data_IF_308544467211
#
_entry.id   IF_308544467211
#
_cell.length_a   1.000
_cell.length_b   1.000
_cell.length_c   1.000
_cell.angle_alpha   90.00
_cell.angle_beta   90.00
_cell.angle_gamma   90.00
#
_symmetry.space_group_name_H-M   'P 1'
#
loop_
_entity.id
_entity.type
_entity.pdbx_description
1 polymer ?
#
# COMPACT_ATOMS: atom_id res chain seq x y z
N UNK A 1 -51.27 74.71 0.85
CA UNK A 1 -51.52 73.96 2.35
C UNK A 1 -49.99 73.49 2.41
N UNK A 2 -49.16 74.65 2.79
CA UNK A 2 -49.10 75.06 3.87
C UNK A 2 -48.49 74.04 4.84
N UNK A 3 -47.28 73.83 5.45
CA UNK A 3 -46.74 74.45 6.41
C UNK A 3 -46.43 73.79 8.06
N UNK A 4 -45.25 73.47 8.45
CA UNK A 4 -44.69 74.14 8.76
C UNK A 4 -43.36 72.96 9.91
N UNK A 5 -42.06 73.27 10.29
CA UNK A 5 -41.80 72.68 11.95
C UNK A 5 -40.57 71.99 11.96
N UNK A 6 -39.12 72.40 11.63
CA UNK A 6 -38.21 72.10 12.08
C UNK A 6 -37.99 73.27 13.29
N UNK A 7 -36.99 74.01 14.19
CA UNK A 7 -35.78 72.81 14.63
C UNK A 7 -35.65 72.57 15.93
N UNK A 8 -34.72 72.22 16.91
CA UNK A 8 -33.73 72.63 17.78
C UNK A 8 -34.18 71.72 19.05
N UNK A 9 -33.11 70.68 19.81
CA UNK A 9 -31.48 70.75 19.45
C UNK A 9 -30.72 69.88 20.73
N UNK A 10 -29.32 69.62 20.07
CA UNK A 10 -28.52 69.15 20.70
C UNK A 10 -27.66 67.77 21.07
N UNK A 11 -26.50 68.14 20.86
CA UNK A 11 -25.32 66.88 20.43
C UNK A 11 -25.10 65.68 21.55
N UNK A 12 -24.51 64.73 20.81
CA UNK A 12 -22.92 64.56 21.42
C UNK A 12 -22.75 63.02 20.73
N UNK A 13 -22.34 62.61 20.25
CA UNK A 13 -21.31 61.29 19.71
C UNK A 13 -21.24 60.50 20.28
N UNK A 14 -21.13 59.07 19.70
CA UNK A 14 -20.03 58.10 19.25
C UNK A 14 -20.39 57.16 18.61
N UNK A 15 -19.09 56.77 17.95
CA UNK A 15 -18.92 55.86 16.66
C UNK A 15 -19.90 54.38 16.40
N UNK A 16 -20.61 53.88 15.43
CA UNK A 16 -20.41 52.61 14.66
C UNK A 16 -19.84 51.49 15.20
N UNK A 17 -20.19 49.76 14.45
CA UNK A 17 -21.83 50.08 13.42
C UNK A 17 -22.21 48.39 13.64
N UNK A 18 -22.96 48.29 13.22
CA UNK A 18 -24.04 47.42 12.41
C UNK A 18 -23.41 46.00 12.77
N UNK A 19 -24.45 45.10 13.86
CA UNK A 19 -24.34 43.84 14.19
C UNK A 19 -25.11 42.66 13.10
N UNK A 20 -24.39 41.86 12.36
CA UNK A 20 -24.85 41.03 11.77
C UNK A 20 -24.23 39.73 12.73
N UNK A 21 -25.57 38.89 13.22
CA UNK A 21 -25.13 37.57 13.91
C UNK A 21 -25.63 36.37 13.05
N UNK A 22 -23.83 35.92 12.35
CA UNK A 22 -24.35 34.77 11.89
C UNK A 22 -23.39 33.83 13.44
N UNK A 23 -24.56 32.94 13.49
CA UNK A 23 -24.05 31.70 15.01
C UNK A 23 -23.30 30.49 14.50
N UNK A 24 -22.55 31.03 15.38
CA UNK A 24 -21.16 29.79 15.50
C UNK A 24 -21.61 28.93 16.43
N UNK A 25 -21.91 28.11 15.55
CA UNK A 25 -21.72 26.25 16.30
C UNK A 25 -20.79 26.35 17.14
N UNK A 26 -20.28 25.98 18.40
CA UNK A 26 -19.01 25.87 19.06
C UNK A 26 -19.04 24.64 19.40
N UNK A 27 -18.31 24.04 18.61
CA UNK A 27 -17.47 22.46 18.50
C UNK A 27 -17.03 22.43 19.97
N UNK A 28 -17.37 21.73 20.54
CA UNK A 28 -16.46 21.34 22.05
C UNK A 28 -15.44 20.75 21.94
N UNK A 29 -14.31 21.63 22.06
CA UNK A 29 -12.92 20.94 21.98
C UNK A 29 -12.72 19.96 23.29
N UNK A 30 -13.16 18.57 22.91
CA UNK A 30 -12.41 17.82 24.29
C UNK A 30 -11.31 16.79 23.72
N UNK A 31 -10.20 17.73 24.22
CA UNK A 31 -8.67 17.19 24.26
C UNK A 31 -8.36 16.06 23.16
N UNK A 32 -8.28 16.53 21.96
CA UNK A 32 -7.34 15.33 21.18
C UNK A 32 -6.15 15.43 21.61
N UNK A 33 -4.98 14.70 21.90
CA UNK A 33 -3.63 14.64 22.31
C UNK A 33 -3.16 14.85 20.85
N UNK A 34 -2.18 15.62 20.45
CA UNK A 34 -1.63 15.69 19.51
C UNK A 34 -0.31 15.27 19.44
N UNK A 35 0.49 14.22 19.06
CA UNK A 35 1.54 13.87 18.87
C UNK A 35 2.36 13.76 17.91
N UNK A 36 3.33 15.19 17.96
CA UNK A 36 4.34 15.30 16.67
C UNK A 36 5.25 14.23 17.07
N UNK A 37 5.76 13.59 15.67
CA UNK A 37 6.17 12.96 15.38
C UNK A 37 7.56 13.52 16.14
N UNK A 38 8.29 12.18 17.18
CA UNK A 38 9.46 12.73 17.57
C UNK A 38 10.97 13.11 16.75
N UNK A 39 11.82 13.92 16.87
CA UNK A 39 12.77 13.98 15.90
C UNK A 39 13.33 12.58 15.37
N UNK A 40 13.53 12.06 16.41
CA UNK A 40 13.92 10.45 16.01
C UNK A 40 13.21 9.61 14.91
N UNK A 41 11.92 9.73 14.81
CA UNK A 41 10.79 8.74 14.16
C UNK A 41 11.08 9.45 12.51
N UNK A 42 12.15 10.49 12.37
CA UNK A 42 12.26 10.82 11.46
C UNK A 42 13.36 11.05 10.58
N UNK A 43 14.30 9.88 11.17
CA UNK A 43 15.50 9.59 10.57
C UNK A 43 15.70 8.53 9.98
N UNK A 44 16.00 9.02 8.85
CA UNK A 44 16.69 7.84 7.78
C UNK A 44 18.14 6.81 8.10
N UNK A 45 17.95 5.81 7.71
CA UNK A 45 19.00 5.08 7.65
C UNK A 45 19.63 4.86 6.36
N UNK A 46 20.79 5.41 6.59
CA UNK A 46 21.55 5.42 4.92
C UNK A 46 22.70 4.10 4.97
N UNK A 47 22.12 3.13 4.05
CA UNK A 47 22.87 2.22 3.95
C UNK A 47 23.35 1.84 2.25
N UNK A 48 25.15 1.88 1.67
CA UNK A 48 25.08 1.49 0.56
C UNK A 48 24.97 2.79 -0.19
N UNK A 49 25.06 4.20 0.58
CA UNK A 49 24.12 5.54 -0.38
C UNK A 49 22.89 5.05 -0.66
N UNK A 50 22.23 4.75 -0.34
CA UNK A 50 20.73 4.33 -0.26
C UNK A 50 20.26 4.90 1.12
N UNK A 51 18.39 5.15 1.50
CA UNK A 51 18.25 5.57 2.65
C UNK A 51 16.62 4.47 2.94
N UNK A 52 16.94 4.34 3.74
CA UNK A 52 15.83 3.32 4.30
C UNK A 52 14.94 4.15 5.57
N UNK A 53 13.58 3.54 5.94
CA UNK A 53 12.76 4.15 6.99
C UNK A 53 13.62 3.25 8.26
N UNK A 54 13.52 4.34 9.58
CA UNK A 54 13.84 3.98 10.84
C UNK A 54 12.74 3.30 12.04
N UNK A 55 11.78 3.45 11.68
CA UNK A 55 10.25 3.04 12.34
C UNK A 55 10.48 1.17 12.46
N UNK A 56 11.27 0.63 12.00
CA UNK A 56 11.30 -0.81 11.81
C UNK A 56 12.58 -1.40 10.99
N UNK A 57 13.31 -1.20 11.67
CA UNK A 57 14.91 -0.87 10.99
C UNK A 57 15.26 -2.47 10.15
N UNK A 58 15.85 -2.61 9.35
CA UNK A 58 15.56 -4.06 9.06
C UNK A 58 14.58 -4.91 8.38
N UNK A 59 13.61 -4.08 8.69
CA UNK A 59 11.98 -5.00 8.07
C UNK A 59 11.72 -4.91 6.59
N UNK A 60 11.87 -3.55 6.02
CA UNK A 60 11.29 -3.13 4.63
C UNK A 60 12.82 -3.24 4.21
N UNK A 61 12.97 -3.68 2.75
CA UNK A 61 14.47 -3.45 1.98
C UNK A 61 14.12 -2.88 1.13
N UNK A 62 13.21 -2.20 0.64
CA UNK A 62 12.94 -1.36 -0.54
C UNK A 62 13.62 0.22 -0.14
N UNK A 63 14.29 0.62 -0.59
CA UNK A 63 14.65 2.31 -0.47
C UNK A 63 13.61 3.08 0.17
N UNK A 64 13.75 4.21 0.01
CA UNK A 64 13.52 5.16 0.57
C UNK A 64 13.88 6.56 0.15
N UNK A 65 14.84 6.38 -1.05
CA UNK A 65 15.60 7.97 -1.45
C UNK A 65 15.06 8.13 -2.96
N UNK A 66 15.60 9.57 -2.76
CA UNK A 66 15.06 9.61 -4.48
C UNK A 66 15.28 9.46 -5.98
N UNK A 67 16.73 8.48 -5.59
CA UNK A 67 17.03 7.54 -7.15
C UNK A 67 15.38 6.38 -7.00
N UNK A 68 14.57 6.12 -6.00
CA UNK A 68 13.48 5.14 -5.93
C UNK A 68 12.47 5.73 -6.34
N UNK A 69 12.33 7.74 -6.84
CA UNK A 69 11.48 7.96 -7.22
C UNK A 69 11.61 8.84 -8.89
N UNK A 70 12.74 8.79 -9.15
CA UNK A 70 13.58 9.37 -10.89
C UNK A 70 12.92 8.81 -11.65
N UNK A 71 12.86 7.24 -11.75
CA UNK A 71 12.95 6.81 -12.90
C UNK A 71 11.70 5.96 -13.65
N UNK A 72 11.35 7.23 -14.66
CA UNK A 72 10.34 7.84 -15.54
C UNK A 72 10.44 8.73 -16.04
N UNK A 73 11.06 10.19 -15.64
CA UNK A 73 11.11 11.26 -15.94
C UNK A 73 12.02 11.67 -16.79
N UNK A 74 12.03 10.96 -18.40
CA UNK A 74 13.09 11.56 -19.08
C UNK A 74 12.73 13.21 -19.63
N UNK A 75 13.22 13.80 -19.27
CA UNK A 75 13.10 15.43 -19.88
C UNK A 75 12.16 16.32 -18.85
N UNK A 76 13.57 16.96 -17.87
CA UNK A 76 13.71 18.35 -17.64
C UNK A 76 14.38 18.81 -16.61
N UNK A 77 15.52 19.36 -16.64
CA UNK A 77 16.25 20.13 -15.65
C UNK A 77 15.69 20.48 -14.13
N UNK A 78 15.61 19.99 -12.86
CA UNK A 78 16.12 20.80 -11.70
C UNK A 78 16.88 20.02 -10.85
N UNK A 79 18.26 20.79 -10.74
CA UNK A 79 18.69 19.97 -9.46
C UNK A 79 18.33 20.63 -8.13
N UNK A 80 18.74 19.68 -7.08
CA UNK A 80 18.66 19.87 -5.44
C UNK A 80 17.61 20.63 -4.60
N UNK A 81 17.46 19.76 -4.27
CA UNK A 81 16.70 20.40 -2.62
C UNK A 81 16.93 19.20 -1.79
N UNK A 82 17.10 18.65 -1.00
CA UNK A 82 16.68 17.93 0.21
C UNK A 82 15.90 18.72 1.32
N UNK A 83 14.83 18.58 1.88
CA UNK A 83 14.67 18.91 3.24
C UNK A 83 12.73 19.72 2.91
N UNK A 84 11.85 18.73 2.74
CA UNK A 84 10.67 19.03 3.19
C UNK A 84 9.78 17.67 3.40
N UNK A 85 9.77 17.05 4.56
CA UNK A 85 9.16 15.87 4.66
C UNK A 85 7.93 16.27 6.24
N UNK A 86 7.06 16.14 6.22
CA UNK A 86 5.92 15.98 7.10
C UNK A 86 5.24 17.58 7.06
N UNK A 87 4.00 18.43 6.70
CA UNK A 87 2.77 18.83 7.45
C UNK A 87 1.64 18.15 7.55
N UNK A 88 2.03 16.50 8.05
CA UNK A 88 1.03 16.31 8.55
C UNK A 88 0.79 15.50 10.41
N UNK A 89 -0.49 15.75 11.23
CA UNK A 89 -0.42 15.43 12.22
C UNK A 89 -1.64 14.42 12.69
N UNK A 90 -0.10 13.29 13.60
CA UNK A 90 -0.23 12.15 13.46
C UNK A 90 -1.37 12.30 15.27
N UNK A 91 -2.24 11.66 15.09
CA UNK A 91 -3.70 11.60 15.97
C UNK A 91 -3.16 10.32 16.66
N UNK A 92 -2.51 9.96 17.91
CA UNK A 92 -2.71 8.39 18.65
C UNK A 92 -4.08 8.73 19.53
N UNK A 93 -4.81 7.33 19.13
CA UNK A 93 -5.84 6.81 19.70
C UNK A 93 -5.27 6.42 21.06
N UNK A 94 -6.59 5.87 21.86
CA UNK A 94 -6.28 5.17 22.85
C UNK A 94 -5.77 3.61 22.66
N UNK A 95 -5.90 3.21 21.46
CA UNK A 95 -5.32 1.99 21.42
C UNK A 95 -3.33 2.73 20.21
N UNK A 96 -2.31 1.94 20.89
CA UNK A 96 -1.09 2.35 20.27
C UNK A 96 -0.55 3.09 18.66
N UNK A 97 -1.59 3.12 17.76
CA UNK A 97 -2.18 3.51 16.49
C UNK A 97 -1.68 4.88 16.33
N UNK A 98 -1.48 5.19 15.41
CA UNK A 98 -1.14 6.54 14.70
C UNK A 98 -2.09 6.46 13.47
N UNK A 99 -3.12 7.38 13.53
CA UNK A 99 -4.08 7.95 12.68
C UNK A 99 -3.28 8.96 11.79
N UNK A 100 -3.30 9.28 10.49
CA UNK A 100 -3.22 10.39 9.37
C UNK A 100 -4.14 11.17 9.28
N UNK A 101 -3.92 12.44 9.66
CA UNK A 101 -4.86 13.99 9.98
C UNK A 101 -4.59 15.00 9.20
N UNK A 102 -4.93 15.30 8.22
CA UNK A 102 -4.63 16.72 7.88
C UNK A 102 -4.50 17.72 9.28
N UNK A 103 -3.03 18.54 8.76
CA UNK A 103 -3.35 20.03 9.32
C UNK A 103 -4.52 20.68 9.22
N UNK A 104 -4.76 22.07 9.61
CA UNK A 104 -5.51 23.12 9.44
C UNK A 104 -4.28 23.91 8.81
N UNK A 105 -3.25 23.95 8.80
CA UNK A 105 -2.34 24.82 7.86
C UNK A 105 -2.58 24.54 6.21
N UNK A 106 -2.91 25.77 5.24
CA UNK A 106 -3.08 25.18 4.34
C UNK A 106 -1.26 25.01 3.51
N UNK A 107 -0.94 23.90 2.99
CA UNK A 107 0.26 23.85 2.18
C UNK A 107 -0.67 22.87 1.08
N UNK A 108 0.17 23.48 -0.19
CA UNK A 108 0.25 22.25 -1.34
C UNK A 108 1.32 20.50 -0.98
N UNK A 109 0.72 20.14 -1.54
CA UNK A 109 1.54 19.01 -1.22
C UNK A 109 3.27 19.73 -1.91
N UNK A 110 4.37 19.10 -1.77
CA UNK A 110 5.43 19.98 -2.36
C UNK A 110 5.44 18.86 -3.58
N UNK A 111 6.30 19.51 -4.11
CA UNK A 111 6.99 18.73 -5.46
C UNK A 111 7.11 17.37 -5.93
N UNK A 112 7.96 17.00 -4.41
CA UNK A 112 8.74 15.92 -4.06
C UNK A 112 7.69 14.98 -3.96
N UNK A 113 6.31 14.76 -3.50
CA UNK A 113 6.12 14.09 -2.72
C UNK A 113 4.94 13.13 -4.11
N UNK A 114 4.98 13.85 -4.92
CA UNK A 114 4.23 13.71 -6.29
C UNK A 114 5.10 12.51 -6.89
N UNK A 115 6.28 12.18 -6.72
CA UNK A 115 7.53 11.41 -7.48
C UNK A 115 7.59 9.85 -6.64
N UNK A 116 7.11 9.83 -5.51
CA UNK A 116 7.31 9.03 -4.87
C UNK A 116 6.40 7.56 -5.07
N UNK A 117 5.18 8.36 -5.40
CA UNK A 117 3.70 7.20 -5.64
C UNK A 117 4.29 6.82 -7.08
N UNK A 118 5.23 7.14 -7.89
CA UNK A 118 4.91 6.33 -9.37
C UNK A 118 5.05 5.16 -9.36
N UNK A 119 5.83 4.53 -9.01
CA UNK A 119 6.00 3.02 -8.80
C UNK A 119 5.13 2.07 -8.56
N UNK A 120 4.70 2.36 -7.25
CA UNK A 120 3.46 1.66 -6.99
C UNK A 120 1.94 1.71 -7.56
N UNK A 121 1.84 3.16 -8.20
CA UNK A 121 1.02 3.47 -9.01
C UNK A 121 0.72 2.68 -10.15
N UNK A 122 2.53 2.71 -10.36
CA UNK A 122 2.57 1.89 -11.88
C UNK A 122 2.23 0.29 -12.06
N UNK A 123 2.62 -0.07 -10.17
CA UNK A 123 2.61 -1.65 -10.49
C UNK A 123 0.55 -1.93 -10.10
N UNK A 124 -0.04 -0.90 -9.23
CA UNK A 124 -1.21 -0.80 -9.30
C UNK A 124 -2.09 -0.73 -10.98
N UNK A 125 -1.70 -0.13 -11.59
CA UNK A 125 -2.17 -0.10 -13.37
C UNK A 125 -1.56 -1.24 -13.87
N UNK A 126 -0.23 -1.98 -13.64
CA UNK A 126 -0.19 -3.44 -14.11
C UNK A 126 -1.20 -4.40 -13.93
N UNK A 127 -1.05 -4.27 -12.33
CA UNK A 127 -2.28 -5.17 -12.28
C UNK A 127 -3.89 -5.36 -12.69
N UNK A 128 -4.20 -3.93 -12.94
CA UNK A 128 -5.52 -3.40 -13.83
C UNK A 128 -5.50 -4.15 -15.22
N UNK A 129 -4.59 -4.00 -15.96
CA UNK A 129 -4.17 -4.60 -17.25
C UNK A 129 -4.43 -6.08 -17.08
N UNK A 130 -3.90 -6.64 -16.24
CA UNK A 130 -3.50 -8.30 -16.09
C UNK A 130 -4.69 -8.77 -15.74
N UNK A 131 -6.14 -8.05 -15.01
CA UNK A 131 -6.78 -8.76 -14.36
C UNK A 131 -8.67 -7.78 -15.26
N UNK A 132 -8.41 -7.10 -16.13
CA UNK A 132 -8.70 -6.50 -17.31
C UNK A 132 -9.71 -5.62 -16.37
N UNK A 133 -9.20 -4.66 -15.56
CA UNK A 133 -10.04 -3.77 -15.13
C UNK A 133 -10.52 -4.43 -13.87
N UNK A 134 -10.58 -5.37 -13.13
CA UNK A 134 -11.13 -6.11 -11.74
C UNK A 134 -9.72 -5.67 -10.35
N UNK A 135 -10.34 -5.30 -9.52
CA UNK A 135 -9.27 -4.65 -8.42
C UNK A 135 -9.80 -5.38 -7.02
N UNK A 136 -10.51 -6.46 -7.28
CA UNK A 136 -11.09 -7.86 -5.77
C UNK A 136 -11.40 -8.70 -6.90
N UNK A 137 -11.16 -9.94 -6.68
CA UNK A 137 -12.11 -11.14 -6.72
C UNK A 137 -13.39 -11.89 -5.83
N UNK A 138 -12.62 -12.20 -5.00
CA UNK A 138 -13.41 -12.66 -3.64
C UNK A 138 -15.03 -12.41 -3.45
N UNK A 139 -15.57 -13.47 -2.92
CA UNK A 139 -17.14 -13.02 -3.34
C UNK A 139 -17.58 -12.40 -1.98
N UNK A 140 -18.25 -11.33 -2.24
CA UNK A 140 -19.14 -10.55 -1.75
C UNK A 140 -17.90 -8.92 -1.07
N UNK A 141 -16.54 -8.85 -1.45
CA UNK A 141 -15.88 -7.62 -1.72
C UNK A 141 -16.74 -6.27 -2.43
N UNK A 142 -17.86 -6.75 -3.53
CA UNK A 142 -18.32 -5.64 -3.82
C UNK A 142 -19.69 -5.48 -2.62
N UNK A 143 -19.80 -5.59 -2.09
CA UNK A 143 -20.66 -5.12 -1.02
C UNK A 143 -19.91 -4.85 0.29
N UNK A 144 -18.73 -5.57 0.80
CA UNK A 144 -18.34 -5.61 1.83
C UNK A 144 -18.44 -3.99 2.40
N UNK A 145 -18.71 -3.99 3.70
CA UNK A 145 -18.92 -2.05 4.94
C UNK A 145 -17.41 -2.00 4.84
N UNK A 146 -16.91 -2.93 5.75
CA UNK A 146 -15.77 -2.79 6.13
C UNK A 146 -14.51 -3.20 5.48
N UNK A 147 -13.56 -2.69 5.17
CA UNK A 147 -12.67 -3.09 4.08
C UNK A 147 -10.94 -2.76 5.07
N UNK A 148 -10.28 -3.90 4.79
CA UNK A 148 -8.26 -3.56 5.60
C UNK A 148 -8.16 -4.02 4.20
N UNK A 149 -6.97 -2.58 4.03
CA UNK A 149 -6.04 -3.06 3.04
C UNK A 149 -4.37 -3.28 3.77
N UNK A 150 -4.13 -4.50 3.69
CA UNK A 150 -3.04 -4.63 4.58
C UNK A 150 -1.46 -4.28 3.77
N UNK A 151 -0.55 -3.60 4.27
CA UNK A 151 0.21 -3.03 3.11
C UNK A 151 -0.18 -1.79 2.17
N UNK A 152 -1.20 -1.17 2.74
CA UNK A 152 -1.30 -0.26 2.03
C UNK A 152 -0.42 0.66 0.65
N UNK A 153 0.52 0.48 1.07
CA UNK A 153 1.90 1.47 0.11
C UNK A 153 0.99 3.02 0.36
N UNK A 154 1.06 3.43 -1.24
CA UNK A 154 0.29 4.55 -1.19
C UNK A 154 -0.90 4.78 -1.22
N UNK A 155 -1.93 3.75 -1.11
CA UNK A 155 -2.90 3.95 -0.81
C UNK A 155 -3.93 3.64 -2.02
N UNK A 156 -3.24 3.78 -3.15
CA UNK A 156 -3.96 3.60 -4.29
C UNK A 156 -5.08 2.53 -4.59
N UNK A 157 -4.68 1.17 -3.73
CA UNK A 157 -5.44 0.62 -4.15
C UNK A 157 -7.52 0.61 -3.33
N UNK A 158 -7.02 0.86 -1.77
CA UNK A 158 -8.02 1.28 -1.22
C UNK A 158 -8.85 2.24 -1.17
N UNK A 159 -8.03 4.04 -1.98
CA UNK A 159 -8.51 5.34 -2.66
C UNK A 159 -9.76 4.34 -4.22
N UNK A 160 -9.03 3.80 -4.76
CA UNK A 160 -10.12 3.79 -6.05
C UNK A 160 -10.64 2.13 -5.79
N UNK A 161 -11.01 1.24 -4.65
CA UNK A 161 -11.80 0.71 -3.93
C UNK A 161 -13.01 1.71 -3.68
N UNK A 162 -12.47 2.57 -2.36
CA UNK A 162 -13.51 3.71 -1.68
C UNK A 162 -13.94 4.21 -3.01
N UNK A 163 -13.65 4.65 -4.26
CA UNK A 163 -14.48 5.38 -4.75
C UNK A 163 -15.22 4.21 -5.78
N UNK A 164 -15.12 3.16 -6.09
CA UNK A 164 -15.66 2.12 -6.73
C UNK A 164 -17.10 2.06 -5.92
N UNK A 165 -16.75 1.50 -4.67
CA UNK A 165 -17.83 1.61 -3.88
C UNK A 165 -18.50 2.96 -2.74
N UNK A 166 -18.34 3.91 -3.44
CA UNK A 166 -19.25 5.23 -2.57
C UNK A 166 -20.58 5.13 -2.46
N UNK A 167 -21.41 4.62 -3.87
CA UNK A 167 -22.25 4.44 -3.77
C UNK A 167 -23.36 2.95 -3.35
N UNK A 168 -22.14 2.50 -2.48
CA UNK A 168 -22.68 0.64 -1.82
C UNK A 168 -24.13 1.72 -0.94
N UNK A 169 -25.33 0.72 -0.19
CA UNK A 169 -25.74 1.40 0.80
C UNK A 169 -25.56 -0.10 1.63
N UNK A 170 -24.95 0.23 3.09
CA UNK A 170 -24.16 1.11 3.54
C UNK A 170 -22.52 1.43 2.77
N UNK A 171 -22.09 2.85 2.79
CA UNK A 171 -20.76 2.98 2.11
C UNK A 171 -20.07 2.07 2.57
N UNK A 172 -19.16 1.58 1.60
CA UNK A 172 -18.12 1.09 1.82
C UNK A 172 -16.89 2.08 3.27
N UNK A 173 -16.95 1.51 4.35
CA UNK A 173 -15.56 1.81 5.06
C UNK A 173 -13.99 1.27 4.60
N UNK A 174 -13.00 2.07 4.37
CA UNK A 174 -11.82 1.41 3.72
C UNK A 174 -10.92 2.27 5.07
N UNK A 175 -9.83 1.28 5.11
CA UNK A 175 -8.61 1.23 6.37
C UNK A 175 -7.70 1.11 5.23
N UNK A 176 -6.78 1.85 5.27
CA UNK A 176 -5.55 1.44 4.43
C UNK A 176 -4.07 1.62 5.32
N UNK A 177 -3.44 0.72 5.80
CA UNK A 177 -2.42 0.13 6.83
C UNK A 177 -1.39 0.16 6.39
N UNK A 178 -0.08 0.65 6.66
CA UNK A 178 0.93 0.74 6.25
C UNK A 178 2.05 0.95 7.29
N UNK A 179 3.58 1.00 7.47
CA UNK A 179 4.52 1.01 8.43
C UNK A 179 5.16 2.28 8.31
N UNK A 180 4.97 2.82 6.61
CA UNK A 180 5.22 3.76 6.16
C UNK A 180 4.56 5.11 5.88
N UNK A 181 4.31 6.25 6.41
CA UNK A 181 3.85 7.61 6.13
C UNK A 181 3.52 8.11 4.89
N UNK A 182 3.57 7.16 3.83
CA UNK A 182 3.65 7.85 2.01
C UNK A 182 2.53 7.79 1.22
N UNK A 183 1.25 7.61 2.23
CA UNK A 183 -0.23 8.02 1.76
C UNK A 183 -0.86 9.40 1.37
N UNK A 184 -1.62 9.89 0.40
CA UNK A 184 -2.39 11.54 -0.22
C UNK A 184 -2.72 11.74 1.55
N UNK A 185 -2.98 12.81 1.83
CA UNK A 185 -3.99 13.83 2.56
C UNK A 185 -4.90 14.08 2.55
N UNK A 186 -5.12 14.23 0.44
CA UNK A 186 -6.51 14.36 0.16
C UNK A 186 -7.65 12.59 -0.37
N UNK A 187 -8.19 12.28 0.10
CA UNK A 187 -8.68 11.06 0.15
C UNK A 187 -10.37 10.72 0.34
N UNK A 188 -10.86 9.78 -0.54
CA UNK A 188 -12.69 9.80 -0.60
C UNK A 188 -12.49 9.87 1.09
N UNK A 189 -13.77 10.56 1.58
CA UNK A 189 -14.31 10.35 2.90
C UNK A 189 -14.79 9.21 3.85
N UNK A 190 -14.72 7.68 2.93
CA UNK A 190 -14.86 6.73 3.40
C UNK A 190 -13.28 5.73 2.99
N UNK A 191 -12.66 6.83 3.11
CA UNK A 191 -11.13 5.66 3.24
C UNK A 191 -10.28 6.82 4.19
N UNK A 192 -9.05 5.51 4.74
CA UNK A 192 -8.59 6.44 5.32
C UNK A 192 -7.09 5.88 6.03
N UNK A 193 -5.96 6.14 6.29
CA UNK A 193 -4.74 5.67 6.56
C UNK A 193 -4.47 5.68 8.16
N UNK A 194 -4.28 4.29 8.35
CA UNK A 194 -3.32 4.21 9.91
C UNK A 194 -1.71 3.70 9.36
N UNK A 195 -0.91 4.44 10.52
CA UNK A 195 0.15 3.99 10.49
C UNK A 195 0.46 2.62 11.63
N UNK A 196 1.20 1.41 11.23
CA UNK A 196 0.82 0.23 12.32
C UNK A 196 1.54 -0.76 12.02
N UNK A 197 2.32 -1.62 12.46
CA UNK A 197 2.84 -2.76 12.53
C UNK A 197 2.40 -4.02 12.17
N UNK A 198 1.79 -4.55 11.44
CA UNK A 198 0.56 -5.73 11.39
C UNK A 198 1.04 -6.92 11.59
N UNK A 199 2.51 -7.20 12.26
CA UNK A 199 2.99 -8.13 12.71
C UNK A 199 2.69 -7.83 14.41
N UNK A 200 2.29 -6.53 14.83
CA UNK A 200 1.83 -6.87 16.13
C UNK A 200 0.25 -7.15 16.44
N UNK A 201 0.14 -7.46 17.97
CA UNK A 201 -1.55 -7.78 17.86
C UNK A 201 -2.68 -6.61 17.60
N UNK A 202 -3.66 -7.10 17.00
CA UNK A 202 -4.47 -6.39 16.29
C UNK A 202 -5.56 -5.26 17.48
N UNK A 203 -5.79 -4.43 17.23
CA UNK A 203 -6.90 -3.57 18.06
C UNK A 203 -8.04 -3.00 18.12
N UNK A 204 -8.57 -3.70 16.64
CA UNK A 204 -9.59 -3.02 16.55
C UNK A 204 -11.01 -3.83 17.06
N UNK A 205 -11.94 -2.71 17.64
CA UNK A 205 -12.76 -3.10 18.09
C UNK A 205 -14.14 -3.84 17.06
N UNK A 206 -14.05 -3.52 16.04
CA UNK A 206 -15.08 -4.11 15.31
C UNK A 206 -14.19 -5.24 13.90
N UNK A 207 -15.10 -5.71 13.74
CA UNK A 207 -14.75 -6.94 12.45
C UNK A 207 -14.37 -6.46 10.93
N UNK A 208 -13.93 -6.87 10.23
CA UNK A 208 -14.27 -6.47 8.91
C UNK A 208 -15.40 -7.37 8.13
N UNK A 209 -15.47 -7.39 7.30
CA UNK A 209 -16.09 -8.10 6.05
C UNK A 209 -15.29 -8.46 4.83
N UNK A 210 -14.38 -7.99 4.47
CA UNK A 210 -13.28 -8.10 3.36
C UNK A 210 -11.61 -7.41 3.97
N UNK A 211 -10.81 -8.16 4.27
CA UNK A 211 -9.30 -8.40 4.39
C UNK A 211 -8.61 -9.08 3.13
N UNK A 212 -8.23 -7.23 2.32
CA UNK A 212 -6.98 -7.46 1.06
C UNK A 212 -5.61 -7.19 1.41
N UNK A 213 -4.64 -7.81 0.88
CA UNK A 213 -3.14 -7.95 1.14
C UNK A 213 -2.56 -8.05 -0.81
N UNK A 214 -2.11 -7.29 -0.88
CA UNK A 214 -0.98 -7.41 -2.16
C UNK A 214 0.23 -7.30 -2.52
N UNK A 215 1.06 -8.14 -2.87
CA UNK A 215 2.23 -7.64 -2.96
C UNK A 215 2.86 -7.92 -1.43
N UNK A 216 2.70 -8.49 -0.67
CA UNK A 216 3.45 -8.56 0.48
C UNK A 216 4.16 -9.58 0.46
N UNK A 217 4.53 -10.15 0.16
CA UNK A 217 5.65 -11.69 0.26
C UNK A 217 6.68 -10.62 0.22
N UNK A 218 7.79 -10.99 1.15
CA UNK A 218 8.72 -10.54 1.90
C UNK A 218 8.82 -9.45 3.04
N UNK A 219 7.60 -9.18 3.26
CA UNK A 219 7.06 -7.81 3.92
C UNK A 219 6.42 -8.55 5.38
N UNK A 220 6.10 -9.52 5.58
CA UNK A 220 5.69 -10.44 6.75
C UNK A 220 6.66 -11.42 7.28
N UNK A 221 7.39 -11.51 8.03
CA UNK A 221 8.12 -12.89 8.51
C UNK A 221 7.09 -13.75 8.30
N UNK A 222 5.97 -14.27 8.86
CA UNK A 222 4.82 -15.50 9.21
C UNK A 222 3.65 -15.42 8.93
N UNK A 223 3.00 -15.26 6.99
CA UNK A 223 2.11 -15.34 6.48
C UNK A 223 1.04 -16.16 7.22
N UNK A 224 1.69 -17.34 7.80
CA UNK A 224 0.31 -18.14 8.53
C UNK A 224 -0.04 -17.33 9.77
N UNK A 225 0.82 -16.58 10.53
CA UNK A 225 0.00 -15.61 11.50
C UNK A 225 -0.98 -14.98 11.28
N UNK A 226 -0.21 -14.71 10.23
CA UNK A 226 -1.23 -13.55 9.28
C UNK A 226 -3.00 -13.67 8.50
N UNK A 227 -2.85 -15.06 8.35
CA UNK A 227 -4.36 -15.75 8.24
C UNK A 227 -4.57 -15.64 9.39
N UNK A 228 -4.35 -16.54 10.17
CA UNK A 228 -4.88 -16.45 11.57
C UNK A 228 -5.03 -15.09 12.62
N UNK A 229 -4.68 -14.13 12.47
CA UNK A 229 -5.40 -12.69 12.61
C UNK A 229 -5.70 -12.28 11.84
N UNK A 230 -5.80 -12.58 10.67
CA UNK A 230 -7.01 -12.05 9.87
C UNK A 230 -8.48 -12.67 10.03
N UNK A 231 -8.52 -14.08 10.25
CA UNK A 231 -9.34 -14.69 10.74
C UNK A 231 -10.27 -14.46 11.73
N UNK A 232 -9.19 -14.03 12.95
CA UNK A 232 -10.25 -13.64 14.63
C UNK A 232 -11.28 -12.73 13.58
N UNK A 233 -10.68 -11.26 12.78
CA UNK A 233 -10.65 -9.97 12.71
C UNK A 233 -11.56 -9.67 11.54
N UNK A 234 -11.84 -11.11 10.94
CA UNK A 234 -13.26 -11.53 10.21
C UNK A 234 -14.77 -11.61 10.44
N UNK A 235 -15.92 -10.79 10.18
CA UNK A 235 -16.84 -11.35 10.39
C UNK A 235 -17.43 -12.62 9.79
N UNK A 236 -18.28 -13.25 10.52
CA UNK A 236 -18.61 -14.50 9.75
C UNK A 236 -18.89 -14.24 9.07
N UNK A 237 -18.62 -15.09 7.69
CA UNK A 237 -19.16 -14.91 6.32
C UNK A 237 -17.80 -13.78 5.34
N UNK A 238 -17.28 -13.06 6.08
CA UNK A 238 -16.06 -11.95 5.80
C UNK A 238 -14.90 -13.09 4.92
N UNK A 239 -14.12 -12.16 4.32
CA UNK A 239 -13.10 -13.05 2.89
C UNK A 239 -12.15 -12.65 3.10
N UNK A 240 -11.08 -13.52 3.17
CA UNK A 240 -9.43 -12.58 2.56
C UNK A 240 -9.10 -12.69 1.41
N UNK A 241 -8.40 -12.05 0.73
CA UNK A 241 -7.46 -12.04 -0.67
C UNK A 241 -6.33 -11.92 -0.64
N UNK A 242 -5.09 -12.58 -0.95
CA UNK A 242 -4.14 -12.23 -1.39
C UNK A 242 -3.75 -12.46 -2.45
N UNK A 243 -3.22 -11.74 -2.62
CA UNK A 243 -2.54 -11.27 -4.40
C UNK A 243 -0.51 -11.04 -4.38
N UNK A 244 0.03 -12.41 -4.79
CA UNK A 244 1.37 -12.34 -4.72
C UNK A 244 2.09 -12.49 -5.81
N UNK A 245 3.38 -12.45 -5.91
CA UNK A 245 4.12 -12.88 -6.74
C UNK A 245 5.00 -14.14 -6.23
N UNK A 246 4.52 -15.33 -7.31
CA UNK A 246 5.46 -16.59 -6.81
C UNK A 246 6.83 -16.59 -6.82
N UNK A 247 7.84 -16.79 -6.01
CA UNK A 247 9.14 -17.12 -6.24
C UNK A 247 9.88 -18.52 -6.47
N UNK A 248 10.51 -18.90 -7.39
CA UNK A 248 10.96 -18.03 -8.18
C UNK A 248 10.75 -18.13 -9.46
N UNK A 249 11.09 -17.22 -9.97
CA UNK A 249 10.48 -17.37 -11.95
C UNK A 249 10.15 -18.49 -12.46
N UNK A 250 9.62 -18.60 -13.54
CA UNK A 250 9.53 -19.77 -14.19
C UNK A 250 9.63 -19.67 -15.40
N UNK A 251 9.51 -20.77 -16.66
CA UNK A 251 9.71 -20.54 -17.98
C UNK A 251 8.81 -21.95 -18.39
N UNK A 252 8.08 -22.15 -19.23
CA UNK A 252 7.16 -23.29 -20.00
C UNK A 252 8.21 -24.20 -20.48
N UNK A 253 9.24 -23.00 -21.22
CA UNK A 253 9.86 -24.02 -22.43
C UNK A 253 11.41 -23.65 -22.14
N UNK A 254 11.73 -23.97 -20.92
CA UNK A 254 13.15 -24.00 -20.44
C UNK A 254 14.00 -23.35 -20.86
N UNK A 255 13.55 -21.96 -21.65
CA UNK A 255 14.30 -20.80 -21.73
C UNK A 255 14.92 -19.79 -20.83
N UNK A 256 14.50 -20.25 -19.77
CA UNK A 256 14.99 -19.60 -18.72
C UNK A 256 16.02 -20.78 -18.01
N UNK A 257 17.26 -20.55 -18.04
CA UNK A 257 18.36 -21.79 -17.58
C UNK A 257 19.54 -21.60 -16.88
N UNK A 258 20.59 -22.30 -16.43
CA UNK A 258 21.33 -21.79 -15.52
C UNK A 258 22.57 -21.43 -16.68
N UNK A 259 23.32 -20.68 -15.66
CA UNK A 259 24.40 -19.55 -16.18
C UNK A 259 23.89 -18.91 -17.05
N UNK A 260 21.96 -18.05 -16.98
CA UNK A 260 21.74 -16.82 -17.14
C UNK A 260 21.64 -16.12 -16.13
N UNK A 261 22.06 -14.62 -15.96
CA UNK A 261 21.86 -13.69 -14.72
C UNK A 261 20.75 -13.55 -13.84
N UNK A 262 19.75 -13.69 -14.82
CA UNK A 262 18.35 -13.75 -15.01
C UNK A 262 17.63 -14.99 -14.23
N UNK A 263 17.98 -15.69 -14.45
CA UNK A 263 17.60 -16.90 -13.36
C UNK A 263 18.72 -16.83 -11.79
N UNK A 264 20.07 -16.91 -11.88
CA UNK A 264 20.57 -16.74 -10.91
C UNK A 264 20.06 -15.53 -9.94
N UNK A 265 19.93 -14.50 -10.61
CA UNK A 265 18.78 -13.28 -9.73
C UNK A 265 17.66 -13.46 -9.30
N UNK A 266 16.81 -14.47 -10.17
CA UNK A 266 15.60 -15.26 -9.29
C UNK A 266 16.02 -16.11 -7.88
N UNK A 267 17.14 -16.77 -7.76
CA UNK A 267 17.64 -17.78 -6.91
C UNK A 267 18.38 -16.77 -5.71
N UNK A 268 19.24 -15.69 -5.90
CA UNK A 268 19.86 -15.50 -4.98
C UNK A 268 18.75 -14.46 -4.49
N UNK A 269 17.67 -13.55 -4.94
CA UNK A 269 16.85 -12.79 -4.34
C UNK A 269 15.99 -13.79 -3.20
N UNK A 270 15.79 -14.77 -3.62
CA UNK A 270 14.44 -15.55 -2.79
C UNK A 270 15.88 -16.20 -1.62
N UNK A 271 17.02 -16.57 -2.12
CA UNK A 271 17.86 -16.92 -0.72
C UNK A 271 18.27 -15.91 -0.02
N UNK A 272 18.68 -14.87 0.05
CA UNK A 272 18.48 -13.96 0.45
C UNK A 272 17.27 -13.30 1.32
N UNK A 273 15.92 -13.22 1.18
CA UNK A 273 14.70 -13.00 1.73
C UNK A 273 14.79 -14.20 2.90
N UNK A 274 15.21 -15.19 2.58
CA UNK A 274 14.96 -16.07 3.42
C UNK A 274 16.44 -15.92 4.67
N UNK A 275 17.38 -15.62 4.47
CA UNK A 275 18.39 -15.34 5.41
C UNK A 275 18.28 -14.08 6.21
N UNK A 276 17.07 -13.22 5.51
CA UNK A 276 16.46 -12.62 6.09
C UNK A 276 15.17 -12.32 7.12
N UNK A 277 14.74 -13.43 7.14
CA UNK A 277 13.61 -13.59 7.96
C UNK A 277 12.33 -13.00 7.23
N UNK A 278 12.71 -12.78 5.69
CA UNK A 278 11.25 -12.56 4.92
C UNK A 278 11.42 -12.96 3.98
N UNK A 279 10.55 -14.22 3.89
CA UNK A 279 10.80 -14.92 2.86
C UNK A 279 9.42 -14.58 1.15
N UNK A 280 10.60 -14.20 0.32
CA UNK A 280 9.43 -14.16 -0.95
C UNK A 280 8.81 -15.15 -1.05
N UNK A 281 8.83 -16.88 -1.11
CA UNK A 281 8.36 -17.80 -1.77
C UNK A 281 6.96 -18.00 -0.48
N UNK A 282 6.62 -17.58 0.48
CA UNK A 282 5.03 -17.69 0.77
C UNK A 282 3.96 -17.92 0.14
N UNK A 283 3.93 -17.03 -0.89
CA UNK A 283 2.70 -17.26 -2.36
C UNK A 283 2.42 -18.43 -2.35
N UNK A 284 3.22 -19.25 -2.85
CA UNK A 284 3.10 -20.65 -3.26
C UNK A 284 2.54 -21.41 -2.06
N UNK A 285 2.27 -21.19 -0.65
CA UNK A 285 1.68 -21.70 -0.28
C UNK A 285 0.23 -20.78 0.95
N UNK A 286 0.03 -19.70 -0.22
CA UNK A 286 -0.89 -19.00 0.73
C UNK A 286 -2.61 -20.17 0.72
N UNK A 287 -2.83 -20.49 -0.04
CA UNK A 287 -3.67 -21.86 -0.31
C UNK A 287 -4.23 -22.26 1.05
N UNK A 288 -2.77 -23.18 1.33
CA UNK A 288 -2.60 -24.10 2.10
C UNK A 288 -2.67 -23.73 3.53
N UNK A 289 -1.80 -22.13 3.58
CA UNK A 289 -2.19 -21.68 4.52
C UNK A 289 -3.31 -20.88 5.36
N UNK A 290 -4.28 -20.40 4.26
CA UNK A 290 -5.85 -20.26 4.58
C UNK A 290 -6.26 -21.50 4.81
N UNK A 291 -6.24 -22.52 4.37
CA UNK A 291 -7.32 -23.79 4.79
C UNK A 291 -6.91 -23.80 6.13
N UNK A 292 -5.66 -24.12 6.59
CA UNK A 292 -4.72 -24.00 7.86
C UNK A 292 -5.68 -23.46 9.04
N UNK A 293 -6.45 -21.81 8.51
CA UNK A 293 -6.59 -21.02 8.95
C UNK A 293 -7.95 -21.10 9.55
N UNK A 294 -8.39 -21.94 8.98
CA UNK A 294 -9.79 -22.46 9.09
C UNK A 294 -10.82 -21.99 7.91
N UNK A 295 -10.10 -20.98 6.91
CA UNK A 295 -11.28 -20.58 5.70
C UNK A 295 -11.73 -21.58 4.75
N UNK A 296 -12.89 -21.13 4.68
CA UNK A 296 -13.58 -22.59 3.48
C UNK A 296 -13.88 -21.78 2.38
N UNK A 297 -13.77 -22.43 0.99
CA UNK A 297 -14.06 -22.01 -0.27
C UNK A 297 -12.62 -21.51 -1.05
N UNK A 298 -11.45 -21.76 -0.73
CA UNK A 298 -9.95 -21.17 -0.92
C UNK A 298 -10.46 -21.97 -2.21
N UNK A 299 -9.91 -20.21 -2.80
CA UNK A 299 -10.19 -20.82 -4.50
C UNK A 299 -9.01 -19.70 -5.45
N UNK A 300 -8.17 -20.60 -6.18
CA UNK A 300 -6.88 -19.95 -6.40
C UNK A 300 -6.58 -19.50 -8.27
N UNK A 301 -6.52 -18.44 -8.21
CA UNK A 301 -6.41 -18.24 -9.51
C UNK A 301 -4.63 -17.55 -10.17
N UNK A 302 -4.47 -18.26 -11.30
CA UNK A 302 -3.31 -18.25 -11.88
C UNK A 302 -2.93 -17.55 -12.99
N UNK A 303 -1.94 -16.57 -12.95
CA UNK A 303 -1.55 -15.18 -13.93
C UNK A 303 -0.27 -15.43 -13.97
N UNK A 304 0.06 -14.69 -15.31
CA UNK A 304 1.50 -14.56 -15.51
C UNK A 304 2.37 -13.67 -15.91
N UNK A 305 2.97 -12.96 -15.48
CA UNK A 305 4.15 -11.77 -15.83
C UNK A 305 5.01 -11.66 -16.62
N UNK A 306 5.08 -12.15 -18.00
CA UNK A 306 5.85 -12.48 -18.40
C UNK A 306 7.50 -11.06 -18.22
N UNK A 307 8.28 -11.21 -18.32
CA UNK A 307 9.60 -10.52 -17.76
C UNK A 307 9.84 -9.23 -18.81
N UNK A 308 8.99 -9.50 -20.26
CA UNK A 308 9.38 -8.83 -21.15
C UNK A 308 8.52 -8.68 -22.31
N UNK A 309 8.58 -8.56 -23.63
CA UNK A 309 7.61 -9.04 -24.88
C UNK A 309 7.75 -9.70 -25.01
N UNK A 310 8.70 -10.61 -25.04
CA UNK A 310 8.51 -12.34 -25.79
C UNK A 310 7.17 -12.69 -26.18
N UNK A 311 6.02 -12.72 -25.30
CA UNK A 311 4.30 -13.14 -25.46
C UNK A 311 4.08 -12.78 -26.76
N UNK A 312 3.75 -13.69 -27.87
CA UNK A 312 2.88 -13.34 -29.18
C UNK A 312 2.02 -12.63 -29.06
N UNK A 313 1.06 -12.89 -27.52
CA UNK A 313 -0.48 -12.41 -27.98
C UNK A 313 -0.50 -11.05 -27.14
N UNK A 314 -1.24 -10.02 -27.86
CA UNK A 314 -0.82 -8.68 -27.40
C UNK A 314 -1.35 -8.53 -26.47
N UNK A 315 -2.41 -8.57 -25.75
CA UNK A 315 -2.75 -8.70 -24.09
C UNK A 315 -1.44 -8.57 -22.99
N UNK A 316 -0.83 -10.29 -23.63
CA UNK A 316 0.22 -10.48 -22.54
C UNK A 316 1.68 -9.70 -22.78
N UNK A 317 1.83 -9.32 -24.10
CA UNK A 317 2.89 -8.01 -24.52
C UNK A 317 2.85 -7.08 -24.11
N UNK A 318 1.64 -6.56 -23.69
CA UNK A 318 1.10 -5.16 -22.66
C UNK A 318 1.68 -5.52 -21.41
N UNK A 319 1.25 -6.66 -20.93
CA UNK A 319 1.82 -7.14 -19.39
C UNK A 319 3.09 -7.34 -19.15
N UNK A 320 4.07 -7.57 -20.22
CA UNK A 320 5.02 -7.87 -19.94
C UNK A 320 6.34 -6.74 -20.22
N UNK A 321 5.67 -5.67 -21.09
CA UNK A 321 6.22 -4.52 -20.79
C UNK A 321 5.64 -3.24 -19.90
N UNK A 322 4.75 -3.88 -19.26
CA UNK A 322 4.19 -3.08 -18.17
C UNK A 322 5.45 -4.10 -17.00
N UNK A 323 5.51 -5.00 -16.78
CA UNK A 323 6.55 -6.05 -16.36
C UNK A 323 8.34 -4.95 -16.06
N UNK A 324 8.51 -5.35 -17.41
CA UNK A 324 9.85 -4.51 -17.75
C UNK A 324 10.11 -3.22 -17.22
N UNK A 325 9.29 -2.72 -17.34
CA UNK A 325 9.63 -0.93 -16.76
C UNK A 325 8.80 -0.94 -15.50
N UNK A 326 8.48 -1.55 -14.54
CA UNK A 326 8.30 -1.82 -13.30
C UNK A 326 9.53 -2.42 -12.46
N UNK A 327 9.80 -3.87 -13.13
CA UNK A 327 11.16 -4.47 -12.60
C UNK A 327 13.01 -3.62 -12.91
N UNK A 328 12.40 -3.01 -14.52
CA UNK A 328 13.77 -2.61 -14.44
C UNK A 328 14.43 -1.26 -14.05
N UNK A 329 13.52 -0.92 -13.67
CA UNK A 329 13.40 0.48 -12.85
C UNK A 329 13.67 0.58 -11.40
N UNK A 330 12.91 -0.81 -10.81
CA UNK A 330 13.07 -0.84 -9.50
C UNK A 330 14.24 -1.86 -8.68
N UNK A 331 14.54 -2.74 -9.93
CA UNK A 331 15.70 -3.84 -9.59
C UNK A 331 16.62 -3.41 -8.46
N UNK A 332 17.44 -2.68 -8.86
CA UNK A 332 18.68 -1.96 -8.05
C UNK A 332 18.09 -1.58 -6.60
N UNK A 333 16.60 -1.19 -6.46
CA UNK A 333 16.71 -0.91 -5.23
C UNK A 333 16.45 -1.93 -4.25
N UNK A 334 15.56 -2.99 -5.10
CA UNK A 334 15.20 -4.37 -3.85
C UNK A 334 16.54 -5.16 -4.05
N UNK A 335 17.41 -4.94 -4.76
CA UNK A 335 18.83 -6.39 -4.87
C UNK A 335 19.86 -5.05 -3.87
N UNK A 336 19.51 -4.23 -3.52
CA UNK A 336 20.83 -3.47 -2.63
C UNK A 336 20.34 -4.04 -1.24
N UNK A 337 19.30 -4.07 -0.41
CA UNK A 337 19.29 -4.60 0.98
C UNK A 337 19.70 -6.44 0.89
N UNK A 338 18.47 -6.64 -0.13
CA UNK A 338 18.66 -8.14 -0.13
C UNK A 338 19.77 -8.58 -0.54
N UNK A 339 20.48 -8.53 -1.19
CA UNK A 339 22.02 -8.72 -1.57
C UNK A 339 23.02 -8.23 -0.39
N UNK A 340 22.93 -6.96 0.24
CA UNK A 340 24.26 -6.53 1.28
C UNK A 340 23.91 -7.04 2.60
N UNK A 341 22.56 -7.23 2.48
CA UNK A 341 22.30 -7.31 4.33
C UNK A 341 22.14 -9.20 3.90
N UNK A 342 21.18 -9.82 3.08
CA UNK A 342 20.94 -10.99 3.43
C UNK A 342 22.25 -12.42 2.72
N UNK A 343 23.08 -11.82 1.58
CA UNK A 343 23.87 -12.59 0.81
C UNK A 343 26.24 -11.95 1.35
N UNK A 344 25.82 -11.03 2.19
CA UNK A 344 26.72 -10.10 2.66
C UNK A 344 27.49 -9.52 1.29
N UNK A 345 26.93 -9.61 0.19
CA UNK A 345 27.62 -8.88 -1.23
C UNK A 345 28.32 -7.71 -0.82
N UNK A 346 29.17 -7.25 -1.08
CA UNK A 346 29.69 -5.35 -1.41
C UNK A 346 28.89 -4.66 -2.72
N UNK A 347 28.48 -3.43 -2.43
CA UNK A 347 27.77 -2.94 -3.47
C UNK A 347 27.89 -2.82 -4.67
N UNK A 348 29.12 -3.00 -5.14
CA UNK A 348 29.86 -2.92 -6.17
C UNK A 348 29.63 -4.40 -7.08
N UNK A 349 29.45 -5.26 -6.17
CA UNK A 349 29.47 -6.37 -6.86
C UNK A 349 28.20 -6.68 -7.41
N UNK A 350 27.02 -5.85 -6.11
CA UNK A 350 25.65 -6.03 -6.56
C UNK A 350 25.53 -5.23 -7.86
N UNK A 351 26.12 -3.99 -8.16
CA UNK A 351 25.69 -3.03 -9.22
C UNK A 351 26.24 -3.57 -10.74
N UNK A 352 27.65 -4.40 -10.06
CA UNK A 352 27.87 -5.21 -11.53
C UNK A 352 27.25 -6.59 -11.97
N UNK A 353 26.89 -7.15 -11.04
CA UNK A 353 25.68 -8.40 -11.47
C UNK A 353 24.46 -7.86 -12.50
N UNK A 354 24.11 -6.54 -11.68
CA UNK A 354 22.95 -6.03 -11.69
C UNK A 354 22.86 -5.75 -13.46
N UNK A 355 24.32 -5.42 -14.38
CA UNK A 355 24.17 -4.56 -15.76
C UNK A 355 24.02 -6.16 -16.41
N UNK A 356 24.37 -7.40 -16.04
CA UNK A 356 23.88 -8.60 -17.07
C UNK A 356 22.69 -8.99 -16.56
N UNK A 357 21.57 -8.94 -15.67
CA UNK A 357 20.29 -9.32 -15.05
C UNK A 357 19.74 -8.20 -16.40
N UNK A 358 20.08 -6.89 -16.21
CA UNK A 358 19.37 -5.93 -17.19
C UNK A 358 19.72 -6.46 -18.50
N UNK A 359 20.80 -6.87 -18.97
CA UNK A 359 20.49 -7.24 -20.17
C UNK A 359 19.56 -8.60 -20.26
N UNK A 360 19.72 -9.45 -19.63
CA UNK A 360 18.63 -10.90 -19.79
C UNK A 360 17.39 -10.60 -19.86
N UNK A 361 16.97 -9.40 -18.84
CA UNK A 361 15.24 -8.71 -18.58
C UNK A 361 14.96 -8.34 -20.17
N UNK A 362 15.89 -7.64 -20.90
CA UNK A 362 15.88 -7.26 -22.37
C UNK A 362 15.52 -8.20 -23.32
N UNK A 363 16.29 -9.43 -23.02
CA UNK A 363 16.06 -10.16 -23.98
C UNK A 363 15.11 -11.53 -24.23
N UNK A 364 14.36 -10.92 -25.64
CA UNK A 364 13.26 -11.37 -25.94
C UNK A 364 13.49 -13.48 -25.82
N UNK A 365 15.04 -13.53 -25.92
CA UNK A 365 14.38 -15.02 -26.25
C UNK A 365 14.73 -15.69 -24.72
N UNK A 366 14.56 -15.02 -24.12
CA UNK A 366 14.55 -15.77 -22.65
C UNK A 366 12.98 -15.36 -22.01
N UNK A 367 12.10 -16.54 -22.04
CA UNK A 367 10.93 -16.93 -21.86
C UNK A 367 10.28 -16.96 -20.34
N UNK A 368 11.06 -15.85 -19.49
CA UNK A 368 11.04 -16.25 -18.13
C UNK A 368 9.30 -14.97 -17.86
N UNK A 369 8.77 -15.15 -16.45
CA UNK A 369 7.71 -14.60 -16.10
C UNK A 369 7.70 -15.12 -14.45
N UNK A 370 7.01 -14.15 -13.90
CA UNK A 370 6.64 -14.04 -12.26
C UNK A 370 5.33 -14.81 -12.29
N UNK A 371 5.23 -16.00 -11.87
CA UNK A 371 3.63 -16.27 -11.45
C UNK A 371 2.74 -15.75 -10.92
N UNK A 372 2.36 -15.16 -10.88
CA UNK A 372 1.11 -14.15 -10.22
C UNK A 372 -0.18 -14.84 -9.63
N UNK A 373 -0.28 -15.23 -8.06
CA UNK A 373 -1.61 -15.80 -7.40
C UNK A 373 -2.39 -14.88 -6.85
N UNK A 374 -3.48 -14.98 -7.44
CA UNK A 374 -4.83 -14.55 -6.52
C UNK A 374 -5.28 -15.72 -5.86
N UNK A 375 -5.00 -15.63 -4.64
CA UNK A 375 -6.02 -16.62 -3.31
C UNK A 375 -6.58 -15.92 -2.52
N UNK A 376 -8.23 -16.64 -2.48
CA UNK A 376 -8.84 -16.06 -1.52
C UNK A 376 -10.04 -17.19 -0.86
N UNK A 377 -10.47 -16.68 0.52
CA UNK A 377 -11.32 -17.76 1.16
C UNK A 377 -12.07 -17.07 2.02
N UNK A 378 -13.32 -17.20 3.09
CA UNK A 378 -14.23 -17.20 3.51
C UNK A 378 -14.13 -17.43 4.70
N UNK A 379 -13.98 -16.77 5.64
CA UNK A 379 -14.66 -17.76 7.01
C UNK A 379 -16.23 -18.18 7.04
N UNK A 380 -16.08 -19.28 7.88
CA UNK A 380 -17.87 -19.89 7.73
C UNK A 380 -18.48 -19.17 8.57
N UNK A 381 -19.45 -18.58 7.81
CA UNK A 381 -20.87 -18.34 8.33
C UNK A 381 -21.28 -19.06 9.96
N UNK A 382 -21.65 -18.39 10.56
CA UNK A 382 -22.40 -19.09 11.88
C UNK A 382 -23.40 -19.92 11.49
N UNK A 383 -23.23 -21.03 11.98
CA UNK A 383 -24.32 -22.42 11.85
C UNK A 383 -25.24 -21.96 12.99
N UNK A 384 -26.32 -21.35 12.46
CA UNK A 384 -27.72 -21.07 13.55
C UNK A 384 -28.22 -22.66 13.94
N UNK A 385 -27.43 -23.13 15.08
CA UNK A 385 -28.07 -23.83 15.87
C UNK A 385 -29.66 -24.04 16.07
N UNK A 386 -30.12 -24.71 14.79
CA UNK A 386 -31.33 -24.83 15.40
C UNK A 386 -31.62 -26.07 16.43
N UNK A 387 -31.70 -25.13 17.51
CA UNK A 387 -32.45 -25.94 18.82
C UNK A 387 -33.64 -26.98 18.12
N UNK A 388 -33.33 -27.98 18.30
CA UNK A 388 -34.85 -28.63 18.09
C UNK A 388 -35.04 -28.84 19.30
N UNK A 389 -36.06 -28.19 19.51
CA UNK A 389 -36.65 -28.52 20.68
C UNK A 389 -37.83 -29.67 20.79
N UNK A 390 -36.62 -30.09 21.47
CA UNK A 390 -37.49 -31.68 21.85
C UNK A 390 -38.00 -31.63 23.26
N UNK A 391 -39.31 -31.80 23.05
CA UNK A 391 -40.20 -32.05 24.18
C UNK A 391 -41.51 -31.21 24.10
#
# INVERSE_FOLDING_TARGET
>A
MEDDERPSGQLASLMVPDSDEDSAISVNDTQLSVISLTESDRDFVVENGRTYHSLSEGKYILPNDEVSSWILCTNSTYGSASKALNQSVLHQEESDRLRMVPSDEFLFPEPELIWWNLLLDMQHHHFFITFGGKIHFAPGADRAHRVLDVGTGTGIWAIDYGKLHSDAHPAAEVIGVDLSPIQPLYVPTNCRFELDDLEKEWTWSQPFDYIFSRMMVGSFSNFSHLAEESYQYLNPGGCIELIDCIFPMASDDGTLCEGQALKEFSDLILQASINLGRPLNAASSHRETLIKAGYIGVTVLNYKWPTNRWPKDPKKKTVGLWTLANIGSSIEGLCMALMTRGLDWSKERVLAFLVDVRKDLHNTKIHAYWPIVVVYGQKPKSTSTTATADS
#
